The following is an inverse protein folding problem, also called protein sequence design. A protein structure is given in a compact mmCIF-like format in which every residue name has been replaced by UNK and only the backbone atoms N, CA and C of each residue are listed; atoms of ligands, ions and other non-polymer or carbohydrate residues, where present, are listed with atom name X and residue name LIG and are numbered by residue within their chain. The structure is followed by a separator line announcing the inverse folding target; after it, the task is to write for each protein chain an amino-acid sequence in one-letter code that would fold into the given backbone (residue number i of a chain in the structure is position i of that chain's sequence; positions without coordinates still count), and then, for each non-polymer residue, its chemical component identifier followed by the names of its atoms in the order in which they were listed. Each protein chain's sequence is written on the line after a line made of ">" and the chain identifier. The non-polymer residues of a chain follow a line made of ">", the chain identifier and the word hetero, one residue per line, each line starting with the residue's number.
data_IF_713887630986
#
_entry.id   IF_713887630986
#
_cell.length_a   1.000
_cell.length_b   1.000
_cell.length_c   1.000
_cell.angle_alpha   90.00
_cell.angle_beta   90.00
_cell.angle_gamma   90.00
#
_symmetry.space_group_name_H-M   'P 1'
#
loop_
_entity.id
_entity.type
_entity.pdbx_description
1 polymer ?
#
# COMPACT_ATOMS: atom_id res chain seq x y z
N UNK A 1 6.42 -41.47 -16.13
CA UNK A 1 6.47 -40.41 -16.63
C UNK A 1 5.29 -39.53 -17.24
N UNK A 2 4.30 -40.25 -17.72
CA UNK A 2 2.76 -40.16 -18.40
C UNK A 2 1.55 -40.41 -16.66
N UNK A 3 1.89 -41.05 -15.97
CA UNK A 3 0.89 -40.96 -14.84
C UNK A 3 0.91 -39.87 -13.74
N UNK A 4 2.51 -39.74 -13.80
CA UNK A 4 2.40 -38.24 -13.39
C UNK A 4 1.85 -37.09 -13.68
N UNK A 5 1.76 -36.72 -14.90
CA UNK A 5 1.21 -35.96 -15.87
C UNK A 5 -0.21 -35.49 -15.33
N UNK A 6 -0.65 -36.79 -15.71
CA UNK A 6 -1.91 -37.34 -15.98
C UNK A 6 -2.44 -36.63 -14.37
N UNK A 7 -2.15 -37.40 -13.65
CA UNK A 7 -2.16 -36.86 -12.00
C UNK A 7 -2.05 -35.18 -11.38
N UNK A 8 -1.16 -34.99 -12.16
CA UNK A 8 -0.96 -33.62 -12.18
C UNK A 8 -2.01 -32.58 -13.04
N UNK A 9 -2.59 -33.36 -14.18
CA UNK A 9 -3.54 -32.31 -15.03
C UNK A 9 -5.07 -32.73 -14.12
N UNK A 10 -5.19 -33.52 -13.08
CA UNK A 10 -6.60 -33.55 -12.29
C UNK A 10 -6.29 -32.69 -11.13
N UNK A 11 -5.07 -33.36 -10.24
CA UNK A 11 -5.09 -32.20 -9.05
C UNK A 11 -4.85 -30.71 -8.87
N UNK A 12 -3.96 -30.27 -10.16
CA UNK A 12 -3.62 -28.86 -10.15
C UNK A 12 -4.84 -28.03 -9.99
N UNK A 13 -5.34 -28.37 -11.00
CA UNK A 13 -7.09 -27.53 -11.12
C UNK A 13 -7.93 -27.35 -10.66
N UNK A 14 -8.04 -28.31 -9.38
CA UNK A 14 -8.31 -28.63 -8.50
C UNK A 14 -8.03 -27.71 -7.51
N UNK A 15 -7.26 -28.23 -6.84
CA UNK A 15 -5.96 -27.27 -5.56
C UNK A 15 -6.30 -25.72 -6.19
N UNK A 16 -6.01 -25.41 -7.84
CA UNK A 16 -6.17 -23.77 -7.94
C UNK A 16 -7.72 -23.30 -7.82
N UNK A 17 -8.78 -24.26 -7.92
CA UNK A 17 -10.49 -24.11 -7.91
C UNK A 17 -10.50 -24.22 -6.78
N UNK A 18 -10.00 -24.68 -5.90
CA UNK A 18 -10.20 -24.82 -3.87
C UNK A 18 -9.77 -22.98 -3.68
N UNK A 19 -8.18 -22.83 -3.51
CA UNK A 19 -7.61 -21.29 -3.20
C UNK A 19 -8.65 -20.62 -3.99
N UNK A 20 -9.07 -20.47 -5.02
CA UNK A 20 -9.87 -19.20 -5.48
C UNK A 20 -11.12 -19.06 -5.25
N UNK A 21 -11.91 -20.12 -4.82
CA UNK A 21 -12.89 -20.26 -4.29
C UNK A 21 -12.71 -19.69 -2.97
N UNK A 22 -12.19 -20.51 -2.19
CA UNK A 22 -11.27 -19.84 -1.07
C UNK A 22 -11.59 -18.00 -0.60
N UNK A 23 -10.45 -17.88 -1.64
CA UNK A 23 -10.31 -16.18 -1.42
C UNK A 23 -11.17 -15.39 -1.90
N UNK A 24 -12.58 -16.10 -2.79
CA UNK A 24 -13.85 -15.39 -3.46
C UNK A 24 -14.99 -15.48 -2.21
N UNK A 25 -14.66 -16.53 -1.61
CA UNK A 25 -15.89 -16.71 -0.29
C UNK A 25 -14.88 -15.68 0.67
N UNK A 26 -13.89 -15.58 0.76
CA UNK A 26 -13.81 -14.60 1.69
C UNK A 26 -13.84 -13.37 1.73
N UNK A 27 -13.18 -13.12 0.63
CA UNK A 27 -13.98 -11.62 -0.44
C UNK A 27 -15.41 -11.35 -0.09
N UNK A 28 -16.33 -11.65 -0.18
CA UNK A 28 -17.52 -11.55 -0.52
C UNK A 28 -17.93 -11.40 1.19
N UNK A 29 -17.76 -12.73 2.10
CA UNK A 29 -17.97 -12.35 3.55
C UNK A 29 -17.43 -11.17 4.16
N UNK A 30 -16.24 -10.65 3.90
CA UNK A 30 -15.47 -9.47 4.15
C UNK A 30 -16.44 -8.18 3.75
N UNK A 31 -16.63 -8.34 2.49
CA UNK A 31 -17.79 -7.17 1.71
C UNK A 31 -19.23 -6.93 2.25
N UNK A 32 -19.82 -8.47 3.35
CA UNK A 32 -20.59 -8.23 3.93
C UNK A 32 -20.70 -8.02 5.31
N UNK A 33 -19.77 -7.42 5.60
CA UNK A 33 -19.64 -7.36 7.22
C UNK A 33 -20.54 -6.08 7.55
N UNK A 34 -21.73 -5.96 8.59
CA UNK A 34 -22.46 -5.14 8.97
C UNK A 34 -21.75 -3.32 9.03
N UNK A 35 -22.46 -2.76 8.28
CA UNK A 35 -21.66 -1.26 8.48
C UNK A 35 -21.80 -0.68 9.60
N UNK A 36 -22.46 -0.66 10.65
CA UNK A 36 -22.49 -0.33 11.78
C UNK A 36 -21.71 -0.86 13.08
N UNK A 37 -21.02 -2.02 12.65
CA UNK A 37 -20.00 -2.91 13.26
C UNK A 37 -18.48 -2.08 12.83
N UNK A 38 -18.58 -1.75 11.45
CA UNK A 38 -17.78 -0.74 11.15
C UNK A 38 -17.66 0.52 11.59
N UNK A 39 -18.45 1.22 11.68
CA UNK A 39 -18.77 2.49 12.11
C UNK A 39 -18.18 2.54 13.52
N UNK A 40 -18.91 1.17 14.54
CA UNK A 40 -18.33 1.75 15.63
C UNK A 40 -16.84 1.20 15.97
N UNK A 41 -16.11 0.59 15.09
CA UNK A 41 -14.90 0.59 14.86
C UNK A 41 -13.98 1.12 14.30
N UNK A 42 -14.88 2.22 13.81
CA UNK A 42 -13.70 3.57 12.93
C UNK A 42 -14.05 4.51 14.34
N UNK A 43 -14.81 4.82 14.52
CA UNK A 43 -15.05 5.72 15.20
C UNK A 43 -14.88 6.02 17.03
N UNK A 44 -15.30 4.84 17.62
CA UNK A 44 -14.34 4.27 18.97
C UNK A 44 -12.80 3.75 18.56
N UNK A 45 -12.46 2.91 18.15
CA UNK A 45 -11.25 3.07 18.08
C UNK A 45 -10.07 3.46 16.85
N UNK A 46 -10.42 2.95 15.56
CA UNK A 46 -9.30 3.45 14.32
C UNK A 46 -8.89 5.02 14.37
N UNK A 47 -10.14 5.81 14.19
CA UNK A 47 -9.87 7.54 13.99
C UNK A 47 -9.16 7.70 15.21
N UNK A 48 -9.90 7.82 16.94
CA UNK A 48 -9.24 8.72 17.84
C UNK A 48 -8.03 8.11 18.15
N UNK A 49 -7.57 6.25 17.79
CA UNK A 49 -5.82 6.23 17.43
C UNK A 49 -5.20 6.70 16.68
N UNK A 50 -5.40 6.82 15.72
CA UNK A 50 -4.75 7.81 14.11
C UNK A 50 -4.28 8.69 15.05
N UNK A 51 -5.78 9.72 15.36
CA UNK A 51 -5.49 11.67 15.59
C UNK A 51 -4.63 11.39 17.50
N UNK A 52 -4.52 10.19 17.70
CA UNK A 52 -3.64 10.22 18.97
C UNK A 52 -2.32 9.77 18.58
N UNK A 53 -1.83 9.21 17.87
CA UNK A 53 -0.48 8.74 17.27
C UNK A 53 0.35 9.77 16.28
N UNK A 54 -1.14 10.76 15.46
CA UNK A 54 -0.19 11.61 14.14
C UNK A 54 0.46 12.38 14.64
N UNK A 55 1.55 12.48 13.71
CA UNK A 55 2.53 13.42 14.40
C UNK A 55 3.58 12.88 15.81
N UNK A 56 2.96 12.02 16.27
CA UNK A 56 3.55 11.70 17.80
C UNK A 56 5.04 11.21 17.43
N UNK A 57 6.23 11.26 17.99
CA UNK A 57 7.60 10.51 17.83
C UNK A 57 7.37 9.48 19.04
N UNK A 58 8.77 8.96 19.10
CA UNK A 58 8.58 7.54 20.10
C UNK A 58 7.97 7.65 21.11
N UNK A 59 9.04 8.63 21.66
CA UNK A 59 8.88 9.16 23.51
C UNK A 59 7.20 9.87 23.72
N UNK A 60 6.81 10.49 23.09
CA UNK A 60 5.47 11.08 22.97
C UNK A 60 4.75 9.54 23.23
N UNK A 61 4.48 8.79 22.33
CA UNK A 61 4.03 7.64 22.11
C UNK A 61 4.19 6.34 23.33
N UNK A 62 5.27 6.45 23.70
CA UNK A 62 5.33 5.42 24.90
C UNK A 62 4.64 5.92 26.18
N UNK A 63 4.33 7.32 26.52
CA UNK A 63 3.57 8.24 27.26
C UNK A 63 1.83 7.47 27.50
N UNK A 64 1.15 7.17 26.00
CA UNK A 64 0.31 6.77 25.68
C UNK A 64 -0.08 5.28 25.49
N UNK A 65 0.87 4.69 25.81
CA UNK A 65 1.12 3.45 25.77
C UNK A 65 -0.23 2.55 26.94
N UNK A 66 -0.48 3.20 28.44
CA UNK A 66 -1.45 2.87 29.45
C UNK A 66 -3.41 3.05 28.61
N UNK A 67 -3.12 4.36 27.68
CA UNK A 67 -4.39 5.27 26.72
C UNK A 67 -4.59 3.96 25.97
N UNK A 68 -3.51 3.34 25.39
CA UNK A 68 -3.83 2.97 23.64
C UNK A 68 -4.07 1.69 24.27
N UNK A 69 -3.92 1.27 25.40
CA UNK A 69 -4.18 -0.24 25.86
C UNK A 69 -5.43 -0.23 26.32
N UNK A 70 -5.85 0.55 27.43
CA UNK A 70 -7.18 0.90 27.55
C UNK A 70 -8.55 0.70 26.80
N UNK A 71 -7.59 1.57 25.30
CA UNK A 71 -9.31 1.57 24.49
C UNK A 71 -9.35 0.58 23.50
N UNK A 72 -7.81 -0.13 23.37
CA UNK A 72 -7.80 -1.71 22.64
C UNK A 72 -9.05 -2.56 23.40
N UNK A 73 -8.51 -2.78 24.73
CA UNK A 73 -9.33 -3.52 25.65
C UNK A 73 -10.69 -3.47 25.67
N UNK A 74 -11.14 -2.17 25.72
CA UNK A 74 -12.54 -1.70 26.11
C UNK A 74 -13.39 -2.27 24.73
N UNK A 75 -12.61 -1.96 23.56
CA UNK A 75 -13.34 -2.05 22.42
C UNK A 75 -12.98 -3.40 21.62
N UNK A 76 -11.99 -4.57 22.19
CA UNK A 76 -11.64 -5.73 21.88
C UNK A 76 -12.25 -6.11 21.21
N UNK A 77 -13.73 -7.01 21.04
CA UNK A 77 -14.75 -7.15 20.26
C UNK A 77 -14.55 -6.65 18.39
N UNK A 78 -14.20 -5.24 18.54
CA UNK A 78 -14.13 -4.47 17.37
C UNK A 78 -12.88 -4.61 16.67
N UNK A 79 -11.66 -4.37 17.59
CA UNK A 79 -10.21 -4.54 16.82
C UNK A 79 -9.68 -5.71 16.21
N UNK A 80 -9.47 -4.93 14.64
CA UNK A 80 -8.73 -6.05 14.32
C UNK A 80 -7.33 -6.84 15.05
N UNK A 81 -7.70 -8.58 14.65
CA UNK A 81 -6.19 -8.90 15.38
C UNK A 81 -5.36 -8.59 14.72
N UNK A 82 -4.47 -8.23 13.77
CA UNK A 82 -3.30 -7.66 13.09
C UNK A 82 -2.94 -6.32 14.19
N UNK A 83 -4.20 -5.46 14.46
CA UNK A 83 -3.94 -4.52 15.08
C UNK A 83 -3.35 -4.37 16.28
N UNK A 84 -3.88 -5.84 17.33
CA UNK A 84 -3.82 -6.02 18.83
C UNK A 84 -2.17 -6.35 18.14
N UNK A 85 -1.95 -7.10 17.57
CA UNK A 85 -0.39 -8.00 17.22
C UNK A 85 0.69 -6.49 17.08
N UNK A 86 0.41 -5.77 16.11
CA UNK A 86 1.28 -4.62 16.32
C UNK A 86 1.42 -3.79 17.33
N UNK A 87 0.21 -3.75 18.58
CA UNK A 87 0.39 -3.03 19.27
C UNK A 87 1.45 -4.04 20.50
N UNK A 88 1.24 -5.36 20.86
CA UNK A 88 1.81 -6.03 21.50
C UNK A 88 3.47 -5.99 20.88
N UNK A 89 3.97 -5.82 20.06
CA UNK A 89 4.89 -5.77 19.45
C UNK A 89 5.40 -4.45 19.76
N UNK A 90 4.64 -3.31 19.40
CA UNK A 90 5.49 -2.04 19.80
C UNK A 90 5.81 -1.98 21.54
N UNK A 91 4.51 -2.68 22.21
CA UNK A 91 5.27 -2.56 23.98
C UNK A 91 5.79 -3.36 24.52
N UNK A 92 6.41 -4.10 23.61
CA UNK A 92 7.73 -5.44 23.81
C UNK A 92 8.92 -4.58 23.75
N UNK A 93 9.02 -4.27 22.06
CA UNK A 93 10.35 -3.38 21.62
C UNK A 93 10.43 -1.91 21.91
N UNK A 94 9.31 -1.23 21.88
CA UNK A 94 9.66 -0.07 22.07
C UNK A 94 10.39 0.96 21.40
N UNK A 95 10.30 0.35 20.22
CA UNK A 95 11.76 1.43 19.28
C UNK A 95 11.02 2.09 17.97
N UNK A 96 11.33 2.93 17.08
CA UNK A 96 10.64 3.48 16.26
C UNK A 96 10.20 2.67 15.04
N UNK A 97 11.07 1.31 14.88
CA UNK A 97 10.11 1.13 13.54
C UNK A 97 8.86 -0.07 14.05
N UNK A 98 9.04 -0.30 14.90
CA UNK A 98 7.61 -1.16 15.95
C UNK A 98 6.43 -0.35 15.82
N UNK A 99 6.44 0.87 16.24
CA UNK A 99 6.14 1.95 16.11
C UNK A 99 5.74 2.45 14.83
N UNK A 100 6.23 2.42 14.09
CA UNK A 100 5.60 2.99 12.42
C UNK A 100 4.79 1.80 12.09
N UNK A 101 5.42 0.35 12.06
CA UNK A 101 4.57 -0.67 11.80
C UNK A 101 3.33 -0.41 12.54
N UNK A 102 3.10 -0.19 14.04
CA UNK A 102 1.73 0.03 14.47
C UNK A 102 1.18 1.12 14.08
N UNK A 103 1.41 2.34 13.80
CA UNK A 103 0.62 3.47 12.82
C UNK A 103 0.41 3.27 11.91
N UNK A 104 1.29 2.71 10.84
CA UNK A 104 0.72 2.28 9.83
C UNK A 104 -0.66 1.45 9.34
N UNK A 105 -0.08 0.08 10.29
CA UNK A 105 -1.79 -0.48 10.75
C UNK A 105 -3.11 0.40 10.87
N UNK A 106 -2.82 0.83 11.99
CA UNK A 106 -4.18 1.89 12.20
C UNK A 106 -4.01 2.96 11.40
N UNK A 107 -3.23 3.73 10.65
CA UNK A 107 -3.83 4.34 9.37
C UNK A 107 -4.18 4.01 7.84
N UNK A 108 -3.84 2.47 7.96
CA UNK A 108 -4.39 1.40 6.90
C UNK A 108 -5.94 0.79 7.37
N UNK A 109 -6.12 0.57 8.65
CA UNK A 109 -7.34 0.19 9.06
C UNK A 109 -8.48 1.47 8.88
N UNK A 110 -8.02 2.36 9.23
CA UNK A 110 -8.63 3.63 9.43
C UNK A 110 -9.24 4.09 8.26
N UNK A 111 -7.61 4.39 7.27
CA UNK A 111 -8.31 4.51 5.83
C UNK A 111 -9.54 3.29 5.01
N UNK A 112 -9.07 2.40 4.97
CA UNK A 112 -10.20 1.06 4.93
C UNK A 112 -11.38 1.09 5.02
N UNK A 113 -11.47 1.53 6.42
CA UNK A 113 -13.06 2.08 6.80
C UNK A 113 -13.72 2.75 6.64
N UNK A 114 -13.18 4.21 6.76
CA UNK A 114 -13.60 5.23 5.08
C UNK A 114 -14.07 4.66 4.40
N UNK A 115 -13.28 4.39 3.61
CA UNK A 115 -13.83 3.55 2.05
C UNK A 115 -15.21 3.03 2.69
N UNK A 116 -14.94 1.82 3.49
CA UNK A 116 -16.60 1.32 3.48
C UNK A 116 -17.45 2.04 3.90
N UNK A 117 -17.30 2.84 4.62
CA UNK A 117 -18.67 3.80 5.33
C UNK A 117 -19.07 4.31 4.33
N UNK A 118 -18.36 4.99 3.58
CA UNK A 118 -18.53 6.12 2.21
C UNK A 118 -18.34 7.97 2.65
N UNK A 119 -17.17 7.65 3.39
CA UNK A 119 -16.80 8.57 3.86
C UNK A 119 -16.15 8.98 2.36
N UNK A 120 -15.88 10.44 2.46
CA UNK A 120 -14.81 11.15 1.62
C UNK A 120 -13.70 10.47 1.31
N UNK A 121 -13.67 10.27 0.11
CA UNK A 121 -12.29 9.98 -0.94
C UNK A 121 -11.76 11.15 -2.20
N UNK A 122 -10.48 11.12 -1.97
CA UNK A 122 -10.18 11.83 -3.28
C UNK A 122 -9.75 11.09 -4.59
N UNK A 123 -10.53 11.86 -5.56
CA UNK A 123 -10.56 11.21 -7.04
C UNK A 123 -8.78 11.02 -7.24
N UNK A 124 -8.56 9.67 -8.16
CA UNK A 124 -7.26 9.57 -8.73
C UNK A 124 -6.35 10.96 -8.96
N UNK A 125 -7.27 11.76 -9.77
CA UNK A 125 -6.33 13.10 -10.35
C UNK A 125 -6.42 13.98 -9.09
N UNK A 126 -7.07 13.95 -8.07
CA UNK A 126 -6.86 15.21 -6.95
C UNK A 126 -5.78 14.45 -6.03
N UNK A 127 -5.92 13.22 -5.81
CA UNK A 127 -4.95 12.73 -5.30
C UNK A 127 -3.30 12.81 -5.81
N UNK A 128 -3.39 12.37 -7.25
CA UNK A 128 -2.64 13.14 -7.74
C UNK A 128 -1.80 14.63 -7.81
N UNK A 129 -2.70 15.44 -7.58
CA UNK A 129 -2.63 16.79 -7.99
C UNK A 129 -2.48 17.53 -7.00
N UNK A 130 -2.63 17.05 -5.40
CA UNK A 130 -2.11 17.26 -4.33
C UNK A 130 -1.05 16.68 -3.55
N UNK A 131 -0.48 15.31 -4.21
CA UNK A 131 0.67 14.76 -3.73
C UNK A 131 2.31 15.41 -3.90
N UNK A 132 2.67 15.04 -3.20
CA UNK A 132 4.39 15.68 -3.01
C UNK A 132 4.81 15.29 -3.90
N UNK A 133 6.04 15.88 -4.32
CA UNK A 133 6.59 16.43 -5.37
C UNK A 133 7.52 14.59 -5.94
N UNK A 134 7.74 14.36 -5.10
CA UNK A 134 8.52 12.69 -4.60
C UNK A 134 7.70 11.86 -5.45
N UNK A 135 6.51 11.74 -4.83
CA UNK A 135 5.28 10.69 -5.08
C UNK A 135 4.58 10.65 -6.40
N UNK A 136 4.36 12.50 -6.63
CA UNK A 136 4.44 12.45 -8.54
C UNK A 136 4.87 12.25 -9.08
N UNK A 137 6.25 12.10 -9.40
CA UNK A 137 7.70 11.86 -9.74
C UNK A 137 7.32 10.23 -9.98
N UNK A 138 6.97 9.56 -8.56
CA UNK A 138 7.07 8.14 -8.93
C UNK A 138 5.85 7.63 -9.50
N UNK A 139 4.59 8.09 -9.22
CA UNK A 139 3.32 7.94 -10.23
C UNK A 139 3.72 8.16 -11.83
N UNK A 140 4.34 8.77 -11.90
CA UNK A 140 4.50 9.09 -13.67
C UNK A 140 5.30 8.79 -14.23
N UNK A 141 6.50 7.99 -13.36
CA UNK A 141 7.60 6.61 -13.67
C UNK A 141 6.25 5.77 -13.99
N UNK A 142 5.63 5.21 -13.23
CA UNK A 142 5.15 4.42 -13.44
C UNK A 142 4.00 3.88 -14.53
N UNK A 143 3.44 4.98 -14.98
CA UNK A 143 2.67 5.65 -16.27
C UNK A 143 3.45 5.38 -17.63
N UNK A 144 4.53 5.98 -17.51
CA UNK A 144 5.51 6.32 -18.18
C UNK A 144 5.99 4.95 -18.46
N UNK A 145 6.47 3.76 -17.91
CA UNK A 145 6.85 2.15 -17.73
C UNK A 145 5.58 1.49 -18.39
N UNK A 146 4.51 1.75 -17.86
CA UNK A 146 3.16 1.05 -18.49
C UNK A 146 2.95 1.74 -19.85
N UNK A 147 3.05 3.18 -20.52
CA UNK A 147 3.34 3.26 -21.20
C UNK A 147 4.25 2.71 -22.46
N UNK A 148 5.18 2.54 -22.56
CA UNK A 148 6.34 2.17 -22.59
C UNK A 148 6.34 0.47 -23.26
N UNK A 149 5.82 0.05 -22.14
CA UNK A 149 5.19 -1.59 -21.83
C UNK A 149 4.45 -1.61 -22.47
N UNK A 150 3.41 -0.86 -23.12
CA UNK A 150 2.36 -1.02 -24.47
C UNK A 150 3.12 -0.48 -25.61
N UNK A 151 3.80 0.65 -26.20
CA UNK A 151 4.32 0.45 -27.11
C UNK A 151 5.13 -0.58 -27.72
N UNK A 152 6.33 -0.91 -26.16
CA UNK A 152 7.16 -2.52 -26.92
C UNK A 152 6.45 -3.79 -27.63
N UNK A 153 5.29 -3.76 -27.10
CA UNK A 153 3.90 -4.72 -27.70
C UNK A 153 3.61 -4.80 -28.71
N UNK A 154 3.38 -3.05 -29.14
CA UNK A 154 3.20 -2.29 -30.19
C UNK A 154 3.80 -2.90 -31.54
N UNK A 155 5.07 -2.57 -31.30
CA UNK A 155 6.06 -2.39 -31.87
C UNK A 155 6.73 -4.18 -32.43
N UNK A 156 6.11 -5.26 -31.92
CA UNK A 156 6.26 -6.26 -31.54
C UNK A 156 5.56 -6.62 -33.13
N UNK A 157 4.41 -6.76 -33.33
CA UNK A 157 3.27 -6.88 -33.82
C UNK A 157 3.30 -6.13 -35.44
N UNK A 158 3.77 -5.15 -35.10
CA UNK A 158 4.03 -4.23 -36.55
C UNK A 158 5.69 -4.52 -37.50
N UNK A 159 5.67 -4.31 -38.66
CA UNK A 159 6.63 -4.50 -39.66
C UNK A 159 6.85 -3.02 -40.54
N UNK A 160 8.35 -3.26 -41.01
CA UNK A 160 8.39 -2.21 -41.82
C UNK A 160 8.89 -0.91 -41.39
N UNK A 161 8.21 0.13 -41.73
CA UNK A 161 8.32 1.33 -41.74
C UNK A 161 7.93 1.89 -40.31
N UNK A 162 6.94 1.23 -40.10
CA UNK A 162 5.93 1.12 -38.78
C UNK A 162 6.87 0.96 -37.67
N UNK A 163 7.79 0.02 -37.84
CA UNK A 163 8.50 -0.96 -36.61
C UNK A 163 9.76 -0.17 -36.29
N UNK A 164 10.12 0.41 -37.27
CA UNK A 164 11.45 1.36 -37.34
C UNK A 164 11.03 2.93 -36.57
N UNK A 165 9.84 3.68 -36.33
CA UNK A 165 9.32 4.69 -36.21
C UNK A 165 9.44 4.03 -34.61
N UNK A 166 8.57 3.10 -34.11
CA UNK A 166 7.80 2.75 -33.29
C UNK A 166 8.84 2.33 -31.85
N UNK A 167 10.28 1.65 -32.84
CA UNK A 167 11.33 1.35 -31.81
C UNK A 167 12.31 2.77 -31.64
N UNK A 168 11.99 3.63 -32.41
CA UNK A 168 12.60 5.14 -32.31
C UNK A 168 12.01 5.64 -31.04
N UNK A 169 10.88 5.81 -30.59
CA UNK A 169 9.71 6.18 -29.83
C UNK A 169 10.17 5.39 -28.76
N UNK A 170 10.11 4.29 -28.43
CA UNK A 170 10.85 3.63 -27.15
C UNK A 170 11.98 4.09 -26.48
N UNK A 171 12.83 4.49 -27.43
CA UNK A 171 14.00 4.76 -26.80
C UNK A 171 13.78 6.18 -26.28
N UNK A 172 13.34 7.30 -27.29
CA UNK A 172 13.00 8.23 -26.47
C UNK A 172 12.48 8.15 -24.72
N UNK A 173 11.19 7.38 -24.68
CA UNK A 173 10.43 7.37 -23.69
C UNK A 173 11.82 6.59 -22.45
N UNK A 174 12.66 5.61 -22.89
CA UNK A 174 13.33 4.78 -22.53
C UNK A 174 14.63 6.40 -21.47
N UNK A 175 15.24 6.73 -22.41
CA UNK A 175 15.40 7.73 -22.32
C UNK A 175 15.30 8.99 -21.14
N UNK A 176 14.37 9.40 -21.69
CA UNK A 176 13.02 10.19 -20.67
C UNK A 176 13.12 9.61 -19.05
N UNK A 177 12.64 8.25 -19.08
CA UNK A 177 12.15 7.86 -17.65
C UNK A 177 13.67 7.87 -17.32
N UNK A 178 15.09 7.23 -17.64
CA UNK A 178 16.15 7.47 -17.60
C UNK A 178 16.97 8.85 -16.61
N UNK A 179 16.36 9.72 -17.39
CA UNK A 179 16.36 11.11 -17.18
C UNK A 179 15.55 11.49 -15.70
N UNK A 180 14.53 11.09 -15.39
CA UNK A 180 13.73 11.37 -14.29
C UNK A 180 13.82 10.65 -13.05
N UNK A 181 14.55 9.22 -13.26
CA UNK A 181 15.35 8.11 -12.43
C UNK A 181 16.50 8.93 -11.64
N UNK A 182 17.37 9.65 -12.26
CA UNK A 182 18.26 10.22 -12.34
C UNK A 182 17.92 11.84 -11.25
N UNK A 183 17.20 12.49 -12.07
CA UNK A 183 16.65 13.96 -10.93
C UNK A 183 15.66 13.43 -9.30
N UNK A 184 15.13 12.12 -9.99
CA UNK A 184 14.70 11.66 -8.64
C UNK A 184 15.67 10.88 -7.21
N UNK A 185 17.02 10.38 -7.89
CA UNK A 185 18.14 10.24 -6.92
C UNK A 185 18.40 11.22 -6.13
N UNK A 186 18.96 12.47 -7.18
CA UNK A 186 19.18 13.65 -6.66
C UNK A 186 18.88 14.17 -5.74
N UNK A 187 17.55 14.56 -6.08
CA UNK A 187 16.23 14.85 -5.10
C UNK A 187 16.56 14.32 -3.84
N UNK A 188 16.59 12.95 -3.61
CA UNK A 188 16.73 11.87 -2.37
C UNK A 188 18.39 12.16 -1.89
N UNK A 189 19.53 12.31 -2.65
CA UNK A 189 20.48 12.74 -1.94
C UNK A 189 20.44 14.16 -1.14
N UNK A 190 19.73 14.92 -1.88
CA UNK A 190 19.31 16.22 -1.50
C UNK A 190 18.86 16.53 -0.13
N UNK A 191 18.08 15.53 0.22
CA UNK A 191 16.95 15.46 0.97
C UNK A 191 17.66 14.43 2.08
N UNK A 192 18.71 13.64 2.35
CA UNK A 192 19.33 13.25 3.10
C UNK A 192 20.27 13.51 3.87
N UNK A 193 21.04 14.88 2.53
CA UNK A 193 21.66 15.62 3.28
C UNK A 193 21.67 16.54 4.66
N UNK A 194 20.53 16.97 3.98
CA UNK A 194 19.72 18.24 4.90
C UNK A 194 19.01 17.52 6.75
N UNK A 195 18.34 16.52 6.21
CA UNK A 195 18.37 15.49 7.55
C UNK A 195 19.27 15.33 8.23
N UNK A 196 20.20 14.60 8.00
CA UNK A 196 21.88 15.10 8.79
C UNK A 196 22.16 15.74 9.54
N UNK A 197 21.79 17.40 8.89
CA UNK A 197 22.51 18.61 9.42
C UNK A 197 21.20 19.02 10.22
N UNK A 198 20.31 18.32 10.52
CA UNK A 198 19.10 18.94 11.43
C UNK A 198 19.71 17.72 12.82
N UNK A 199 20.26 16.91 12.79
CA UNK A 199 20.64 16.28 13.67
C UNK A 199 21.93 16.30 14.48
N UNK A 200 22.39 17.11 13.56
CA UNK A 200 23.22 17.55 14.51
C UNK A 200 23.69 19.30 15.25
#
# INVERSE_FOLDING_TARGET
>A
MGIFIEIMKIVLPTIVGGIFTFLITKYTYNKNVPLDKLEIAYNRIYCPLYQLLYGKKLEEAKLDITKISFYLQKYNKYVDRTTLKAFDLFCKCKDEETLLNFKNNIYNKNTYLRRRLGYLEPGIWQMYAYSPKSEKSTIRIGVELLTCYIFVILVSVTRGFFQAIGLISVIVLLLIIIIEMICKFFRYLRYRKRERSRRS
#
